data_IF_984247656517
#
_entry.id   IF_984247656517
#
_cell.length_a   1.000
_cell.length_b   1.000
_cell.length_c   1.000
_cell.angle_alpha   90.00
_cell.angle_beta   90.00
_cell.angle_gamma   90.00
#
_symmetry.space_group_name_H-M   'P 1'
#
loop_
_entity.id
_entity.type
_entity.pdbx_description
1 polymer ?
#
# COMPACT_ATOMS: atom_id res chain seq x y z
N UNK A 1 -6.65 -14.41 14.38
CA UNK A 1 -6.17 -13.30 15.01
C UNK A 1 -7.97 -13.32 15.74
N UNK A 2 -8.40 -12.22 16.97
CA UNK A 2 -9.55 -12.18 17.45
C UNK A 2 -9.56 -11.05 17.83
N UNK A 3 -9.80 -10.13 16.94
CA UNK A 3 -10.09 -8.89 17.72
C UNK A 3 -10.27 -7.89 16.68
N UNK A 4 -11.11 -6.90 16.86
CA UNK A 4 -10.94 -5.68 15.63
C UNK A 4 -9.06 -5.16 15.55
N UNK A 5 -8.71 -5.91 14.81
CA UNK A 5 -6.84 -5.55 14.48
C UNK A 5 -7.23 -4.02 13.59
N UNK A 6 -6.68 -2.99 14.16
CA UNK A 6 -5.63 -2.02 13.59
C UNK A 6 -5.14 -2.20 11.73
N UNK A 7 -5.90 -1.55 10.87
CA UNK A 7 -5.10 -2.33 9.83
C UNK A 7 -4.67 -0.74 9.02
N UNK A 8 -3.51 -0.84 9.36
CA UNK A 8 -2.66 0.34 9.21
C UNK A 8 -2.25 0.51 7.69
N UNK A 9 -1.87 -0.84 7.18
CA UNK A 9 -1.65 -0.71 5.87
C UNK A 9 -3.49 -0.87 4.51
N UNK A 10 -4.45 -0.88 5.18
CA UNK A 10 -5.53 -0.89 4.58
C UNK A 10 -5.45 -0.27 3.35
N UNK A 11 -4.61 1.44 2.92
CA UNK A 11 -4.42 1.97 1.94
C UNK A 11 -3.45 0.97 0.94
N UNK A 12 -2.43 0.16 1.83
CA UNK A 12 -1.02 0.21 0.63
C UNK A 12 -1.29 -1.44 0.56
N UNK A 13 -2.68 -2.10 1.11
CA UNK A 13 -2.26 -3.37 0.96
C UNK A 13 -2.18 -3.79 -0.50
N UNK A 14 -3.40 -3.39 -1.37
CA UNK A 14 -3.96 -3.29 -2.95
C UNK A 14 -2.02 -3.90 -3.67
N UNK A 15 -1.00 -2.58 -3.33
CA UNK A 15 0.32 -1.83 -3.81
C UNK A 15 1.42 -2.83 -2.86
N UNK A 16 1.41 -3.37 -1.53
CA UNK A 16 1.93 -4.22 -1.19
C UNK A 16 1.49 -5.96 -1.24
N UNK A 17 0.56 -5.86 -1.67
CA UNK A 17 0.07 -7.71 -2.12
C UNK A 17 -0.19 -8.29 -0.53
N UNK A 18 -0.55 -7.58 0.42
CA UNK A 18 -1.00 -8.41 1.96
C UNK A 18 -2.55 -8.53 2.06
N UNK A 19 -2.78 -9.52 3.01
CA UNK A 19 -3.73 -9.22 3.22
C UNK A 19 -4.04 -8.99 4.68
N UNK A 20 -4.79 -8.70 5.15
CA UNK A 20 -5.11 -8.65 6.61
C UNK A 20 -5.65 -9.93 7.31
N UNK A 21 -4.82 -10.49 8.37
CA UNK A 21 -5.05 -11.28 9.20
C UNK A 21 -4.77 -12.48 8.89
N UNK A 22 -4.01 -13.29 7.66
CA UNK A 22 -3.53 -13.50 7.20
C UNK A 22 -1.67 -13.78 7.21
N UNK A 23 -1.64 -15.02 6.65
CA UNK A 23 0.32 -15.34 7.00
C UNK A 23 0.52 -14.33 6.31
N UNK A 24 0.36 -14.01 5.29
CA UNK A 24 0.28 -12.91 3.83
C UNK A 24 0.27 -11.83 4.54
N UNK A 25 0.47 -11.46 5.54
CA UNK A 25 -0.52 -10.05 6.11
C UNK A 25 1.09 -8.61 6.28
N UNK A 26 2.34 -9.13 5.71
CA UNK A 26 3.53 -8.14 5.29
C UNK A 26 3.52 -7.92 3.81
N UNK A 27 2.97 -8.60 2.90
CA UNK A 27 3.23 -9.09 1.28
C UNK A 27 4.40 -8.73 1.19
N UNK A 28 4.76 -7.82 0.25
CA UNK A 28 5.92 -7.65 -0.50
C UNK A 28 6.95 -6.51 0.59
N UNK A 29 6.31 -5.84 1.59
CA UNK A 29 6.44 -5.15 2.00
C UNK A 29 8.13 -4.57 2.14
N UNK A 30 8.44 -5.87 2.98
CA UNK A 30 9.87 -5.91 3.26
C UNK A 30 11.05 -6.24 2.75
N UNK A 31 10.19 -7.03 1.19
CA UNK A 31 11.33 -7.31 0.15
C UNK A 31 11.79 -6.39 -0.31
N UNK A 32 10.33 -5.08 -0.54
CA UNK A 32 10.58 -3.67 -1.07
C UNK A 32 11.75 -2.73 -0.72
N UNK A 33 11.02 -2.93 1.08
CA UNK A 33 11.67 -2.00 2.07
C UNK A 33 13.78 -2.47 2.09
N UNK A 34 13.68 -3.52 2.14
CA UNK A 34 15.28 -4.50 1.73
C UNK A 34 15.50 -3.72 0.38
N UNK A 35 15.25 -3.88 -0.53
CA UNK A 35 15.74 -3.53 -2.02
C UNK A 35 16.05 -1.80 -2.08
N UNK A 36 15.05 -1.17 -1.25
CA UNK A 36 14.89 0.33 -1.30
C UNK A 36 16.49 1.10 -0.37
N UNK A 37 16.45 0.22 0.60
CA UNK A 37 17.69 0.34 1.61
C UNK A 37 19.19 0.27 0.95
N UNK A 38 19.30 -0.98 0.53
CA UNK A 38 20.34 -1.53 -0.73
C UNK A 38 20.74 -0.67 -1.86
N UNK A 39 19.85 -0.09 -2.37
CA UNK A 39 19.99 1.08 -3.49
C UNK A 39 20.31 2.25 -2.69
N UNK A 40 19.73 3.08 -1.59
CA UNK A 40 20.27 4.12 -1.39
C UNK A 40 21.51 3.67 -0.70
N UNK A 41 21.93 2.79 -0.09
CA UNK A 41 23.46 2.74 0.46
C UNK A 41 24.42 2.42 -1.47
N UNK A 42 24.40 1.76 -1.94
CA UNK A 42 24.58 2.28 -3.62
C UNK A 42 25.10 3.44 -3.81
N UNK A 43 23.96 3.66 -4.03
CA UNK A 43 23.57 5.15 -4.63
C UNK A 43 23.82 5.97 -4.49
N UNK A 44 23.73 6.26 -2.54
CA UNK A 44 24.79 7.28 -1.88
C UNK A 44 27.04 7.08 -1.81
N UNK A 45 26.69 6.01 -2.01
CA UNK A 45 28.54 5.34 -2.39
C UNK A 45 28.84 5.21 -1.02
N UNK A 46 27.97 5.17 -0.02
CA UNK A 46 28.20 4.13 1.15
C UNK A 46 28.61 2.81 0.97
N UNK A 47 28.32 1.91 0.10
CA UNK A 47 28.92 0.62 -0.12
C UNK A 47 29.44 0.63 -1.87
N UNK A 48 30.86 1.10 -2.02
CA UNK A 48 31.33 1.35 -3.72
C UNK A 48 31.30 -0.01 -3.44
N UNK A 49 30.36 -0.63 -4.77
CA UNK A 49 30.26 -1.62 -5.30
C UNK A 49 29.96 -1.09 -6.78
N UNK A 50 30.40 -1.46 -7.30
CA UNK A 50 30.50 -1.26 -9.19
C UNK A 50 29.84 -2.36 -10.03
N UNK A 51 28.10 -2.03 -10.23
CA UNK A 51 27.21 -3.12 -10.43
C UNK A 51 27.66 -3.28 -12.05
N UNK A 52 28.81 -3.07 -12.67
CA UNK A 52 28.90 -2.72 -13.68
C UNK A 52 29.90 -4.51 -13.70
N UNK A 53 30.36 -4.71 -12.76
CA UNK A 53 31.20 -5.85 -12.29
C UNK A 53 30.44 -7.32 -12.39
N UNK A 54 30.80 -8.02 -13.08
CA UNK A 54 30.03 -9.29 -12.09
C UNK A 54 29.84 -10.16 -10.95
N UNK A 55 31.20 -9.76 -10.38
CA UNK A 55 31.15 -9.93 -9.03
C UNK A 55 30.89 -9.57 -7.78
N UNK A 56 30.29 -7.83 -8.08
CA UNK A 56 30.58 -6.60 -7.55
C UNK A 56 28.69 -6.84 -7.82
N UNK A 57 28.02 -7.19 -8.79
CA UNK A 57 26.88 -7.88 -9.06
C UNK A 57 26.29 -8.66 -7.83
N UNK A 58 27.08 -10.03 -7.89
CA UNK A 58 26.73 -11.17 -6.92
C UNK A 58 26.58 -10.42 -5.70
N UNK A 59 27.67 -9.84 -5.21
CA UNK A 59 27.53 -9.47 -4.01
C UNK A 59 26.28 -8.27 -3.68
N UNK A 60 26.24 -7.52 -4.34
CA UNK A 60 24.54 -6.64 -3.95
C UNK A 60 23.77 -7.56 -3.83
N UNK A 61 23.13 -8.67 -4.65
CA UNK A 61 22.29 -9.37 -4.87
C UNK A 61 22.16 -10.06 -3.65
N UNK A 62 23.22 -10.59 -3.11
CA UNK A 62 23.53 -11.82 -1.87
C UNK A 62 23.36 -10.85 -0.59
N UNK A 63 23.83 -9.46 -0.61
CA UNK A 63 23.58 -9.02 0.47
C UNK A 63 22.12 -7.99 0.50
N UNK A 64 21.51 -8.19 -0.53
CA UNK A 64 20.31 -7.73 -0.51
C UNK A 64 19.25 -8.41 -0.11
N UNK A 65 19.66 -9.97 -0.28
CA UNK A 65 18.74 -11.14 -0.19
C UNK A 65 18.66 -11.27 1.73
N UNK A 66 20.08 -10.80 2.11
CA UNK A 66 20.12 -11.14 3.78
C UNK A 66 19.39 -9.67 4.41
N UNK A 67 19.66 -8.75 3.68
CA UNK A 67 18.43 -7.37 4.04
C UNK A 67 17.12 -8.01 4.14
N UNK A 68 16.52 -8.18 3.12
CA UNK A 68 15.34 -8.75 3.05
C UNK A 68 15.07 -9.42 4.39
N UNK A 69 15.69 -10.57 4.97
CA UNK A 69 15.31 -11.33 6.03
C UNK A 69 15.34 -10.55 7.32
N UNK A 70 16.39 -9.77 7.16
CA UNK A 70 16.14 -8.79 8.32
C UNK A 70 15.18 -7.78 8.46
N UNK A 71 14.73 -7.36 7.78
CA UNK A 71 13.69 -6.70 7.14
C UNK A 71 12.63 -7.61 7.44
N UNK A 72 11.97 -8.46 6.95
CA UNK A 72 10.98 -9.34 7.48
C UNK A 72 11.01 -9.54 8.91
N UNK A 73 11.72 -9.21 10.19
CA UNK A 73 11.70 -9.54 11.28
C UNK A 73 11.62 -8.16 11.86
N UNK A 74 12.08 -7.17 11.25
CA UNK A 74 12.29 -5.89 11.93
C UNK A 74 10.52 -5.01 11.71
N UNK A 75 10.06 -5.44 10.58
CA UNK A 75 8.76 -4.98 10.15
C UNK A 75 7.63 -6.43 10.85
N UNK A 76 8.19 -7.39 11.31
CA UNK A 76 6.99 -8.36 11.66
C UNK A 76 6.63 -8.23 13.42
N UNK A 77 8.15 -8.14 14.04
CA UNK A 77 7.89 -7.19 15.27
C UNK A 77 7.24 -6.29 16.03
N UNK A 78 7.28 -4.82 15.09
CA UNK A 78 6.13 -3.92 15.55
C UNK A 78 4.61 -4.12 15.23
N UNK A 79 4.25 -5.18 14.22
CA UNK A 79 3.23 -4.91 14.04
C UNK A 79 2.65 -6.10 14.81
N UNK A 80 3.00 -6.78 15.10
CA UNK A 80 2.70 -7.95 16.44
C UNK A 80 2.56 -6.92 17.47
N UNK A 81 3.19 -6.31 18.08
CA UNK A 81 3.63 -5.67 19.29
C UNK A 81 2.39 -4.24 19.46
N UNK A 82 2.15 -3.77 18.07
CA UNK A 82 1.94 -2.60 17.93
C UNK A 82 0.24 -2.56 17.81
N UNK A 83 -0.53 -3.40 16.95
CA UNK A 83 -1.25 -4.05 16.08
C UNK A 83 -2.09 -4.97 15.89
N UNK A 84 -1.46 -6.10 16.26
CA UNK A 84 -2.16 -7.73 16.14
C UNK A 84 -2.43 -7.98 17.56
N UNK A 85 -3.33 -7.87 17.83
CA UNK A 85 -3.93 -8.72 19.03
C UNK A 85 -4.44 -10.68 18.70
N UNK A 86 -3.03 -11.41 19.80
CA UNK A 86 -4.04 -12.53 19.63
C UNK A 86 -5.02 -13.10 19.94
N UNK A 87 -5.49 -14.10 19.42
CA UNK A 87 -6.63 -14.55 20.16
C UNK A 87 -6.61 -14.56 21.62
N UNK A 88 -8.16 -14.61 22.16
CA UNK A 88 -8.42 -14.87 23.74
C UNK A 88 -7.95 -16.64 23.83
N UNK A 89 -8.57 -16.91 22.66
CA UNK A 89 -8.45 -18.82 23.09
C UNK A 89 -6.56 -18.93 23.31
N UNK A 90 -6.26 -18.47 22.33
CA UNK A 90 -4.72 -18.66 21.98
C UNK A 90 -3.84 -17.98 23.38
N UNK A 91 -3.80 -16.80 23.62
CA UNK A 91 -3.76 -16.28 24.60
C UNK A 91 -3.76 -17.05 26.29
N UNK A 92 -5.12 -17.47 26.27
CA UNK A 92 -5.12 -18.74 27.72
C UNK A 92 -4.43 -20.31 27.48
N UNK A 93 -4.57 -20.47 26.04
CA UNK A 93 -3.66 -21.74 26.39
C UNK A 93 -2.32 -21.63 26.56
N UNK A 94 -1.61 -20.74 26.25
CA UNK A 94 0.32 -20.39 25.80
C UNK A 94 0.61 -19.08 26.62
N UNK A 95 -0.23 -17.95 26.87
CA UNK A 95 0.30 -16.62 27.55
C UNK A 95 0.70 -16.09 26.36
N UNK A 96 0.37 -14.40 26.83
CA UNK A 96 0.28 -13.19 26.09
C UNK A 96 1.91 -12.92 25.30
N UNK A 97 2.86 -13.34 26.14
CA UNK A 97 4.33 -13.64 25.07
C UNK A 97 4.32 -14.51 23.86
N UNK A 98 4.07 -15.50 24.24
CA UNK A 98 4.44 -16.66 23.67
C UNK A 98 2.96 -16.88 22.03
N UNK A 99 2.14 -16.46 22.76
CA UNK A 99 1.07 -15.90 21.61
C UNK A 99 1.72 -14.65 20.81
N UNK A 100 2.11 -14.10 20.91
CA UNK A 100 2.85 -13.22 20.23
C UNK A 100 3.99 -13.37 18.99
N UNK A 101 4.74 -14.33 19.94
CA UNK A 101 6.30 -14.72 19.48
C UNK A 101 5.69 -16.08 18.11
N UNK A 102 4.49 -16.76 18.11
CA UNK A 102 3.71 -17.35 17.74
C UNK A 102 3.02 -16.92 16.07
N UNK A 103 3.01 -15.49 16.54
CA UNK A 103 2.47 -14.78 15.21
C UNK A 103 3.27 -14.16 14.00
N UNK A 104 4.52 -13.20 15.29
CA UNK A 104 5.43 -12.94 14.74
C UNK A 104 6.11 -14.11 13.89
N UNK A 105 6.54 -15.29 14.31
CA UNK A 105 7.27 -16.73 13.55
C UNK A 105 6.63 -17.07 12.25
N UNK A 106 4.44 -16.78 12.28
CA UNK A 106 3.87 -17.41 11.32
C UNK A 106 3.88 -15.86 9.90
N UNK A 107 4.18 -14.78 10.62
CA UNK A 107 4.48 -13.64 9.50
C UNK A 107 5.34 -13.44 8.59
N UNK A 108 6.60 -14.13 9.95
CA UNK A 108 8.15 -14.18 9.06
C UNK A 108 8.22 -15.28 8.32
N UNK A 109 7.65 -16.91 8.71
CA UNK A 109 7.78 -17.47 7.43
C UNK A 109 6.79 -17.50 6.45
N UNK A 110 5.55 -16.60 6.27
CA UNK A 110 4.83 -16.23 5.34
C UNK A 110 5.41 -14.68 4.66
N UNK A 111 5.78 -13.81 5.24
CA UNK A 111 6.88 -12.93 4.18
C UNK A 111 8.33 -14.00 3.56
N UNK A 112 8.84 -14.56 4.13
CA UNK A 112 9.86 -16.14 3.56
C UNK A 112 9.51 -16.57 2.32
N UNK A 113 8.04 -16.93 2.36
CA UNK A 113 7.74 -17.88 1.08
C UNK A 113 7.25 -17.19 0.13
N UNK A 114 6.52 -15.40 0.69
CA UNK A 114 6.40 -14.56 -0.70
C UNK A 114 7.72 -13.98 -1.34
N UNK A 115 8.81 -13.88 -0.54
CA UNK A 115 10.56 -13.64 -0.97
C UNK A 115 10.66 -14.58 -1.70
N UNK A 116 10.80 -15.98 -1.12
CA UNK A 116 10.94 -17.40 -2.34
C UNK A 116 9.92 -17.21 -3.75
N UNK A 117 8.44 -16.83 -3.44
CA UNK A 117 8.30 -16.91 -4.86
C UNK A 117 8.47 -15.54 -5.23
N UNK A 118 8.73 -14.94 -4.97
CA UNK A 118 9.45 -13.62 -6.27
C UNK A 118 10.93 -14.26 -6.72
N UNK A 119 11.70 -14.38 -5.90
CA UNK A 119 12.68 -15.41 -6.27
C UNK A 119 12.61 -16.48 -7.75
N UNK A 120 11.73 -16.96 -7.44
CA UNK A 120 11.34 -18.35 -8.31
C UNK A 120 10.56 -17.59 -9.73
N UNK A 121 9.58 -16.70 -9.17
CA UNK A 121 9.23 -16.28 -10.83
C UNK A 121 10.15 -14.98 -11.59
N UNK A 122 11.10 -14.36 -10.61
CA UNK A 122 12.13 -13.88 -11.47
C UNK A 122 13.15 -14.70 -12.02
N UNK A 123 13.29 -15.77 -11.39
CA UNK A 123 14.70 -16.67 -12.26
C UNK A 123 13.46 -17.37 -13.32
N UNK A 124 12.15 -17.96 -12.76
CA UNK A 124 12.09 -18.94 -14.12
C UNK A 124 10.61 -18.77 -14.97
N UNK A 125 9.95 -17.12 -14.11
CA UNK A 125 8.79 -16.62 -14.65
C UNK A 125 8.90 -15.77 -15.72
N UNK A 126 8.05 -14.79 -16.20
CA UNK A 126 7.43 -13.71 -17.01
C UNK A 126 7.95 -12.60 -16.19
N UNK A 127 9.12 -11.86 -16.05
CA UNK A 127 9.26 -10.55 -15.76
C UNK A 127 9.72 -10.78 -14.29
N UNK A 128 9.29 -9.49 -13.06
CA UNK A 128 9.79 -9.50 -11.64
C UNK A 128 8.41 -9.99 -10.70
N UNK A 129 8.81 -10.56 -10.23
CA UNK A 129 8.05 -11.40 -9.13
C UNK A 129 6.92 -9.73 -8.37
N UNK A 130 7.76 -9.03 -7.70
CA UNK A 130 7.61 -8.00 -7.50
C UNK A 130 5.82 -7.47 -8.13
N UNK A 131 6.36 -7.01 -9.41
CA UNK A 131 5.28 -6.41 -10.51
C UNK A 131 3.87 -7.96 -10.17
N UNK A 132 4.02 -8.45 -10.61
CA UNK A 132 3.01 -9.58 -10.65
C UNK A 132 2.33 -9.73 -9.32
N UNK A 133 2.74 -9.70 -8.44
CA UNK A 133 2.25 -9.45 -6.82
C UNK A 133 1.47 -8.43 -6.92
N UNK A 134 1.90 -7.34 -7.43
CA UNK A 134 1.03 -5.81 -7.15
C UNK A 134 0.20 -5.99 -8.42
N UNK A 135 0.63 -6.75 -9.54
CA UNK A 135 -1.10 -6.29 -10.37
C UNK A 135 -1.83 -7.40 -9.66
N UNK A 136 -1.68 -8.45 -9.37
CA UNK A 136 -2.27 -9.35 -8.40
C UNK A 136 -3.21 -8.53 -7.21
N UNK A 137 -2.67 -8.30 -6.67
CA UNK A 137 -3.31 -7.48 -5.44
C UNK A 137 -4.08 -6.31 -5.83
N UNK A 138 -3.72 -5.76 -6.73
CA UNK A 138 -4.66 -4.28 -7.69
C UNK A 138 -5.84 -4.67 -8.29
N UNK A 139 -5.68 -5.97 -9.22
CA UNK A 139 -6.38 -6.69 -9.88
C UNK A 139 -7.81 -7.20 -8.95
N UNK A 140 -7.11 -7.62 -7.41
CA UNK A 140 -7.85 -8.25 -6.46
C UNK A 140 -9.00 -6.99 -6.13
N UNK A 141 -8.23 -6.13 -5.70
CA UNK A 141 -8.65 -4.90 -4.92
C UNK A 141 -9.75 -4.37 -5.79
N UNK A 142 -9.74 -4.46 -7.45
CA UNK A 142 -10.47 -3.61 -8.75
C UNK A 142 -11.99 -4.78 -8.36
N UNK A 143 -11.67 -6.19 -7.98
CA UNK A 143 -12.51 -6.81 -8.32
C UNK A 143 -13.58 -6.84 -6.97
N UNK A 144 -12.72 -7.24 -6.22
CA UNK A 144 -13.71 -6.82 -4.12
C UNK A 144 -14.79 -5.46 -4.75
N UNK A 145 -13.76 -4.37 -4.83
CA UNK A 145 -14.33 -3.13 -4.96
C UNK A 145 -15.30 -3.04 -5.73
N UNK A 146 -15.54 -3.50 -6.83
CA UNK A 146 -16.22 -3.87 -8.00
C UNK A 146 -17.53 -4.51 -7.65
N UNK A 147 -17.15 -5.91 -7.56
CA UNK A 147 -18.48 -7.21 -7.25
C UNK A 147 -18.80 -7.63 -6.24
N UNK A 148 -17.79 -6.92 -5.21
CA UNK A 148 -18.41 -7.73 -3.88
C UNK A 148 -20.15 -7.49 -3.43
N UNK A 149 -20.39 -8.63 -3.23
CA UNK A 149 -22.08 -8.96 -2.77
C UNK A 149 -22.15 -8.78 -1.37
N UNK A 150 -21.39 -9.23 -0.47
CA UNK A 150 -21.09 -8.87 0.99
C UNK A 150 -21.26 -7.53 1.48
N UNK A 151 -21.75 -7.52 2.58
CA UNK A 151 -22.00 -6.16 3.24
C UNK A 151 -20.62 -5.65 3.99
N UNK A 152 -20.20 -4.42 3.86
CA UNK A 152 -18.95 -4.31 4.92
C UNK A 152 -18.81 -3.85 6.13
N UNK A 153 -18.03 -4.91 6.53
CA UNK A 153 -17.70 -5.22 7.76
C UNK A 153 -17.98 -4.17 9.02
N UNK A 154 -18.72 -4.13 10.08
CA UNK A 154 -18.97 -2.81 10.65
C UNK A 154 -19.80 -2.00 10.36
N UNK A 155 -20.76 -2.06 9.64
CA UNK A 155 -21.21 -1.03 8.42
C UNK A 155 -23.03 -1.20 9.29
N UNK A 156 -22.92 -2.08 10.41
CA UNK A 156 -24.62 -2.35 10.37
C UNK A 156 -25.36 -2.53 9.17
N UNK A 157 -25.31 -2.06 8.28
CA UNK A 157 -25.90 -2.19 6.92
C UNK A 157 -26.03 -3.62 5.91
N UNK A 158 -27.49 -3.94 5.36
CA UNK A 158 -27.19 -4.88 4.51
C UNK A 158 -27.01 -4.46 3.27
N UNK A 159 -26.32 -3.14 3.13
CA UNK A 159 -25.76 -2.42 1.98
C UNK A 159 -24.52 -3.38 1.21
N UNK A 160 -24.85 -3.86 0.33
CA UNK A 160 -23.38 -4.45 -0.37
C UNK A 160 -22.23 -4.12 -0.46
N UNK A 161 -20.50 -4.02 -0.29
CA UNK A 161 -19.77 -2.84 -0.38
C UNK A 161 -19.16 -2.70 -1.73
N UNK A 162 -19.20 -3.96 -2.82
CA UNK A 162 -19.03 -3.58 -4.15
C UNK A 162 -20.25 -2.57 -4.65
N UNK A 163 -19.76 -1.72 -5.49
CA UNK A 163 -20.30 -1.11 -6.44
C UNK A 163 -21.52 -1.28 -7.35
N UNK A 164 -20.92 -2.06 -7.84
CA UNK A 164 -22.40 -2.46 -8.79
C UNK A 164 -23.58 -3.56 -8.22
N UNK A 165 -22.93 -4.28 -7.18
CA UNK A 165 -24.16 -5.01 -6.28
C UNK A 165 -24.80 -3.94 -4.99
N UNK A 166 -24.08 -2.70 -5.10
CA UNK A 166 -24.60 -1.60 -4.27
C UNK A 166 -25.22 -0.92 -4.90
N UNK A 167 -25.21 -0.67 -6.03
CA UNK A 167 -26.29 0.19 -7.19
C UNK A 167 -27.68 -0.79 -6.96
N UNK A 168 -27.34 -2.28 -7.81
CA UNK A 168 -28.93 -2.90 -7.52
C UNK A 168 -29.67 -2.98 -6.49
N UNK A 169 -28.32 -3.20 -5.63
CA UNK A 169 -29.47 -2.83 -3.88
C UNK A 169 -30.33 -1.77 -3.60
N UNK A 170 -30.05 -0.60 -4.21
CA UNK A 170 -30.01 0.54 -3.99
C UNK A 170 -31.45 0.28 -5.28
N UNK A 171 -31.50 0.55 -6.27
CA UNK A 171 -32.67 0.25 -7.45
C UNK A 171 -33.55 -0.11 -6.95
N UNK A 172 -32.89 -2.00 -6.20
CA UNK A 172 -34.61 -2.65 -6.23
C UNK A 172 -35.02 -2.21 -4.49
N UNK A 173 -34.03 -2.07 -3.68
CA UNK A 173 -34.99 -1.78 -2.18
C UNK A 173 -35.42 0.00 -2.10
N UNK A 174 -34.89 0.76 -2.85
CA UNK A 174 -35.17 2.22 -2.46
C UNK A 174 -36.17 2.67 -3.59
N UNK A 175 -37.23 3.09 -2.57
CA UNK A 175 -38.31 3.67 -3.34
C UNK A 175 -38.01 5.09 -4.70
N UNK A 176 -38.34 5.91 -5.26
CA UNK A 176 -37.89 6.63 -5.78
C UNK A 176 -37.70 8.19 -5.21
N UNK A 177 -38.90 8.16 -4.40
CA UNK A 177 -38.56 9.53 -2.99
C UNK A 177 -37.11 9.19 -2.49
N UNK A 178 -36.81 8.00 -1.75
CA UNK A 178 -35.78 7.72 -1.31
C UNK A 178 -34.53 7.98 -1.95
N UNK A 179 -34.46 7.71 -3.42
CA UNK A 179 -33.60 7.86 -4.49
C UNK A 179 -33.09 9.60 -4.48
N UNK A 180 -34.17 10.30 -4.78
CA UNK A 180 -34.11 11.46 -4.98
C UNK A 180 -33.58 12.10 -3.27
N UNK A 181 -33.78 11.88 -2.22
CA UNK A 181 -33.69 12.89 -0.97
C UNK A 181 -32.32 12.17 -0.76
N UNK A 182 -31.64 11.56 -1.13
CA UNK A 182 -29.74 11.49 -0.82
C UNK A 182 -29.36 9.85 -1.22
N UNK A 183 -30.04 9.25 -2.13
CA UNK A 183 -29.91 7.90 -2.55
C UNK A 183 -28.70 8.38 -3.91
N UNK A 184 -28.89 8.94 -4.63
CA UNK A 184 -27.78 9.65 -5.96
C UNK A 184 -26.63 9.64 -5.07
N UNK A 185 -26.59 10.66 -3.75
CA UNK A 185 -25.54 11.20 -3.03
C UNK A 185 -24.90 9.82 -2.52
N UNK A 186 -25.66 8.68 -2.19
CA UNK A 186 -25.05 7.43 -1.70
C UNK A 186 -24.35 7.03 -2.53
N UNK A 187 -25.25 6.52 -3.83
CA UNK A 187 -24.62 5.19 -4.77
C UNK A 187 -23.27 6.56 -5.23
N UNK A 188 -23.66 7.89 -5.69
CA UNK A 188 -22.33 8.61 -6.28
C UNK A 188 -20.95 8.81 -5.55
N UNK A 189 -21.13 8.88 -4.25
CA UNK A 189 -20.20 9.27 -3.36
C UNK A 189 -19.89 8.66 -1.96
N UNK A 190 -20.82 7.84 -1.58
CA UNK A 190 -20.50 7.14 -0.39
C UNK A 190 -19.64 6.31 -0.58
N UNK A 191 -18.77 6.13 0.63
CA UNK A 191 -17.69 5.22 0.88
C UNK A 191 -18.43 4.01 1.42
N UNK A 192 -18.14 2.35 1.45
CA UNK A 192 -16.80 2.46 0.54
C UNK A 192 -16.36 2.36 -0.98
N UNK A 193 -16.85 2.09 -1.56
CA UNK A 193 -16.74 1.83 -3.40
C UNK A 193 -17.70 2.88 -3.78
N UNK A 194 -17.63 3.93 -4.01
CA UNK A 194 -18.25 5.44 -4.62
C UNK A 194 -18.66 5.00 -6.07
N UNK A 195 -19.39 4.88 -7.48
CA UNK A 195 -19.44 5.33 -8.63
C UNK A 195 -18.40 6.06 -9.34
N UNK A 196 -18.02 7.12 -8.50
CA UNK A 196 -17.07 7.91 -9.17
C UNK A 196 -15.71 7.73 -9.24
N UNK A 197 -15.11 6.91 -7.88
CA UNK A 197 -14.28 6.01 -7.88
C UNK A 197 -13.76 5.20 -8.89
N UNK A 198 -15.30 4.39 -9.57
CA UNK A 198 -14.67 3.34 -10.58
C UNK A 198 -14.74 3.97 -11.77
N UNK A 199 -15.58 4.68 -12.17
CA UNK A 199 -15.65 5.65 -13.41
C UNK A 199 -14.08 6.41 -13.56
N UNK A 200 -13.31 7.25 -12.37
CA UNK A 200 -12.37 7.91 -12.17
C UNK A 200 -11.03 6.87 -12.96
N UNK A 201 -11.28 5.78 -12.15
CA UNK A 201 -10.44 4.74 -12.45
C UNK A 201 -10.10 4.19 -13.87
N UNK A 202 -11.36 4.07 -14.41
CA UNK A 202 -11.43 3.60 -15.66
C UNK A 202 -11.01 4.93 -16.36
N UNK A 203 -10.91 6.61 -16.17
CA UNK A 203 -10.62 7.09 -16.76
C UNK A 203 -9.18 7.59 -16.81
N UNK A 204 -8.92 7.04 -15.72
CA UNK A 204 -7.14 7.39 -15.61
C UNK A 204 -6.50 5.83 -15.85
N UNK A 205 -6.73 5.27 -15.92
CA UNK A 205 -6.60 3.95 -16.43
C UNK A 205 -6.14 4.20 -18.07
N UNK A 206 -6.82 5.06 -19.17
CA UNK A 206 -7.34 4.86 -20.40
C UNK A 206 -6.07 6.02 -20.47
N UNK A 207 -5.68 7.23 -19.74
CA UNK A 207 -5.28 7.95 -19.60
C UNK A 207 -3.63 7.45 -19.64
N UNK A 208 -3.33 6.92 -18.56
CA UNK A 208 -1.94 6.30 -18.50
C UNK A 208 -1.80 5.32 -19.70
N UNK A 209 -2.51 4.05 -19.65
CA UNK A 209 -2.53 3.96 -21.20
C UNK A 209 -1.96 4.45 -22.63
N UNK A 210 -3.02 5.44 -22.93
CA UNK A 210 -2.49 6.78 -23.93
C UNK A 210 -1.02 7.15 -23.89
N UNK A 211 -0.68 7.99 -22.58
CA UNK A 211 0.70 8.50 -21.96
C UNK A 211 1.51 7.45 -21.94
N UNK A 212 1.41 6.36 -21.74
CA UNK A 212 2.65 5.62 -21.88
C UNK A 212 3.05 5.20 -23.06
N UNK A 213 1.84 4.58 -24.01
CA UNK A 213 2.14 4.48 -25.45
C UNK A 213 2.89 4.91 -26.35
N UNK A 214 2.67 6.37 -26.11
CA UNK A 214 3.47 7.93 -26.90
C UNK A 214 4.65 7.78 -26.62
N UNK A 215 5.10 7.91 -27.99
CA UNK A 215 6.39 8.11 -28.33
C UNK A 215 6.93 9.15 -29.21
N UNK A 216 8.05 9.76 -28.50
CA UNK A 216 8.25 10.88 -29.14
C UNK A 216 9.57 10.58 -30.15
N UNK A 217 9.82 10.67 -31.61
CA UNK A 217 10.84 9.63 -32.46
C UNK A 217 11.42 10.70 -32.43
N UNK A 218 12.65 10.84 -31.94
CA UNK A 218 13.50 12.03 -31.88
C UNK A 218 14.63 11.66 -33.66
N UNK A 219 14.86 12.40 -34.72
CA UNK A 219 15.40 11.99 -35.94
C UNK A 219 17.38 12.18 -35.64
N UNK A 220 17.72 11.16 -35.57
CA UNK A 220 19.08 11.24 -35.47
C UNK A 220 20.07 11.63 -36.34
N UNK A 221 20.07 12.37 -36.92
CA UNK A 221 21.45 13.35 -38.13
C UNK A 221 22.93 12.73 -37.55
N UNK A 222 23.48 11.39 -38.64
CA UNK A 222 24.69 11.37 -38.64
C UNK A 222 25.54 11.82 -39.71
N UNK A 223 26.37 13.06 -39.08
CA UNK A 223 26.98 13.70 -39.94
C UNK A 223 28.40 13.15 -41.43
N UNK A 224 27.93 11.66 -40.99
CA UNK A 224 29.57 11.17 -41.66
C UNK A 224 29.23 10.40 -42.40
N UNK A 225 27.47 9.49 -42.49
CA UNK A 225 27.02 8.42 -43.36
C UNK A 225 25.87 9.29 -44.23
N UNK A 226 25.70 9.55 -45.28
CA UNK A 226 24.61 10.01 -46.46
C UNK A 226 23.47 8.92 -46.24
N UNK A 227 22.45 9.00 -45.78
CA UNK A 227 21.47 8.11 -45.88
C UNK A 227 21.39 7.46 -44.41
N UNK A 228 21.98 7.30 -43.51
CA UNK A 228 21.57 6.63 -42.15
C UNK A 228 20.65 7.57 -41.52
N UNK A 229 19.00 7.56 -41.42
CA UNK A 229 18.20 7.98 -40.66
C UNK A 229 18.04 7.26 -39.17
N UNK A 230 18.91 7.42 -38.16
CA UNK A 230 18.21 6.75 -37.00
C UNK A 230 16.62 7.56 -36.49
N UNK A 231 16.34 6.86 -36.10
CA UNK A 231 15.08 7.44 -35.19
C UNK A 231 15.29 6.84 -33.86
N UNK A 232 15.65 7.52 -32.88
CA UNK A 232 15.63 7.80 -31.35
C UNK A 232 13.91 7.56 -30.29
N UNK A 233 13.57 6.73 -30.24
CA UNK A 233 11.92 6.61 -29.46
C UNK A 233 12.29 6.73 -27.95
N UNK A 234 11.86 8.54 -27.59
CA UNK A 234 11.62 8.90 -26.42
C UNK A 234 10.46 7.86 -25.75
N UNK A 235 10.20 7.89 -24.52
CA UNK A 235 8.87 7.36 -23.94
C UNK A 235 8.53 8.61 -23.70
N UNK A 236 6.98 9.07 -23.43
CA UNK A 236 6.37 10.76 -22.70
C UNK A 236 6.74 10.62 -20.98
N UNK A 237 6.61 8.96 -20.69
CA UNK A 237 6.87 8.66 -19.36
C UNK A 237 7.79 7.97 -19.06
N UNK A 238 9.03 8.41 -18.62
CA UNK A 238 10.14 7.58 -18.81
C UNK A 238 10.68 6.73 -16.88
N UNK A 239 9.60 7.50 -16.13
CA UNK A 239 9.71 7.11 -14.97
C UNK A 239 8.92 6.03 -14.75
N UNK A 240 9.78 4.74 -14.51
CA UNK A 240 9.22 3.57 -14.28
C UNK A 240 8.50 3.61 -12.71
N UNK A 241 6.79 2.51 -12.85
CA UNK A 241 6.37 2.45 -11.20
C UNK A 241 7.01 2.19 -10.50
N UNK A 242 8.50 1.53 -10.14
CA UNK A 242 9.61 1.40 -9.54
C UNK A 242 9.71 2.55 -8.13
N UNK A 243 9.83 3.61 -8.57
CA UNK A 243 10.24 4.45 -7.79
C UNK A 243 9.04 4.82 -6.75
N UNK A 244 7.77 4.80 -7.74
CA UNK A 244 6.65 5.08 -6.68
C UNK A 244 6.18 4.39 -5.86
N UNK A 245 6.09 2.79 -5.48
CA UNK A 245 6.23 1.67 -5.25
C UNK A 245 6.79 1.52 -4.04
N UNK A 246 8.67 1.74 -4.47
CA UNK A 246 9.10 2.11 -3.38
C UNK A 246 8.81 3.05 -2.22
N UNK A 247 8.58 4.46 -2.91
CA UNK A 247 7.89 5.75 -1.79
C UNK A 247 6.97 5.05 -1.02
N UNK A 248 5.89 4.53 -2.35
CA UNK A 248 4.56 3.99 -0.98
C UNK A 248 4.84 3.03 0.08
N UNK A 249 5.74 1.88 -0.39
CA UNK A 249 6.45 1.25 0.77
C UNK A 249 7.36 1.98 2.28
N UNK A 250 7.91 3.07 1.68
CA UNK A 250 9.01 3.34 2.77
C UNK A 250 7.80 4.37 3.45
N UNK A 251 7.13 5.02 2.89
CA UNK A 251 5.84 5.92 3.86
C UNK A 251 5.09 5.25 4.64
N UNK A 252 4.71 4.26 4.24
CA UNK A 252 3.83 2.66 4.80
C UNK A 252 4.55 2.67 5.83
N UNK A 253 5.78 2.42 5.95
CA UNK A 253 6.77 2.03 7.04
C UNK A 253 7.07 3.62 8.36
N UNK A 254 7.12 4.54 7.41
CA UNK A 254 7.50 5.60 8.35
C UNK A 254 6.06 5.76 9.18
N UNK A 255 4.82 5.81 8.63
CA UNK A 255 3.24 6.04 9.45
C UNK A 255 3.58 4.73 10.49
N UNK A 256 4.01 3.46 10.13
CA UNK A 256 3.77 2.52 11.12
C UNK A 256 4.91 2.79 11.87
N UNK A 257 6.26 3.22 12.15
CA UNK A 257 6.55 3.20 12.99
C UNK A 257 6.68 4.47 14.17
N UNK A 258 5.73 5.87 13.32
CA UNK A 258 5.25 6.93 14.05
C UNK A 258 4.02 6.77 15.17
N UNK A 259 3.28 5.83 14.29
CA UNK A 259 2.51 5.20 15.11
C UNK A 259 2.44 4.12 16.30
N UNK A 260 3.38 3.25 16.13
CA UNK A 260 4.37 2.62 17.27
C UNK A 260 4.96 3.25 18.51
N UNK A 261 5.74 4.77 18.22
CA UNK A 261 6.00 5.22 19.69
C UNK A 261 5.05 5.71 19.73
N UNK A 262 4.12 6.31 19.40
CA UNK A 262 2.87 7.02 19.46
C UNK A 262 1.74 6.16 20.96
N UNK A 263 1.48 4.69 20.29
CA UNK A 263 0.52 4.12 20.76
C UNK A 263 1.39 3.58 21.81
N UNK A 264 2.61 2.96 21.79
CA UNK A 264 3.17 1.79 22.54
C UNK A 264 3.84 2.23 24.21
N UNK A 265 3.16 1.92 25.29
CA UNK A 265 3.39 2.43 26.88
C UNK A 265 4.66 2.19 27.30
N UNK A 266 6.05 1.67 26.42
CA UNK A 266 7.33 1.21 26.10
C UNK A 266 7.85 2.28 25.80
N UNK A 267 8.03 2.44 24.10
CA UNK A 267 8.30 3.24 23.29
C UNK A 267 7.80 4.62 23.49
N UNK A 268 6.56 4.83 24.07
CA UNK A 268 5.79 6.39 24.04
C UNK A 268 6.83 7.51 25.19
N UNK A 269 7.38 6.36 26.27
CA UNK A 269 8.26 7.01 26.99
C UNK A 269 9.96 7.45 26.62
N UNK A 270 10.01 6.93 25.45
CA UNK A 270 11.47 7.21 25.17
C UNK A 270 11.62 8.83 25.11
N UNK A 271 12.84 10.08 25.51
CA UNK A 271 12.96 10.65 25.26
C UNK A 271 12.64 11.85 23.77
N UNK A 272 13.79 11.00 22.98
CA UNK A 272 13.60 11.71 22.19
C UNK A 272 12.41 11.56 20.38
N UNK A 273 12.25 9.93 21.01
CA UNK A 273 11.34 9.29 19.89
C UNK A 273 9.96 9.42 19.85
N UNK A 274 9.79 8.71 21.43
CA UNK A 274 8.16 8.45 22.48
C UNK A 274 7.36 9.40 22.25
N UNK A 275 6.27 9.40 22.07
CA UNK A 275 4.90 10.34 21.96
C UNK A 275 5.61 12.04 21.48
N UNK A 276 6.02 11.90 20.22
CA UNK A 276 6.49 13.24 19.94
C UNK A 276 6.16 13.37 18.70
N UNK A 277 5.06 14.54 18.93
CA UNK A 277 4.01 15.29 17.87
C UNK A 277 4.75 15.47 16.27
N UNK A 278 5.62 15.61 16.59
CA UNK A 278 6.47 15.60 15.67
C UNK A 278 6.87 14.45 14.82
N UNK A 279 7.14 13.24 14.82
CA UNK A 279 6.57 12.30 14.12
C UNK A 279 5.01 12.00 13.66
N UNK A 280 4.56 12.31 14.67
CA UNK A 280 2.71 11.93 14.27
C UNK A 280 2.31 11.84 15.96
N UNK A 281 1.09 12.59 15.55
CA UNK A 281 0.15 12.40 16.86
C UNK A 281 -0.97 11.92 15.90
N UNK A 282 -1.72 11.14 16.59
CA UNK A 282 -2.76 10.02 16.29
C UNK A 282 -4.19 10.16 17.24
N UNK A 283 -5.25 10.42 16.49
CA UNK A 283 -6.37 10.27 17.22
C UNK A 283 -7.00 8.80 17.21
N UNK A 284 -7.07 8.46 18.17
CA UNK A 284 -7.46 6.64 18.41
C UNK A 284 -8.77 6.50 19.15
N UNK A 285 -10.00 7.92 19.18
CA UNK A 285 -10.99 8.36 20.18
C UNK A 285 -11.94 7.45 19.47
N UNK A 286 -12.40 7.12 18.55
CA UNK A 286 -13.09 6.66 17.71
C UNK A 286 -13.34 5.08 17.20
N UNK A 287 -12.70 4.83 17.91
CA UNK A 287 -12.18 2.75 17.80
C UNK A 287 -11.59 2.44 15.89
N UNK A 288 -11.96 3.75 15.56
CA UNK A 288 -11.39 3.51 13.98
C UNK A 288 -10.27 3.54 13.86
N UNK A 289 -9.78 3.26 12.77
CA UNK A 289 -7.98 3.06 12.33
C UNK A 289 -7.82 4.42 12.30
N UNK A 290 -6.16 4.53 13.65
CA UNK A 290 -5.92 5.71 13.84
C UNK A 290 -5.68 6.88 12.65
N UNK A 291 -5.73 7.92 12.42
CA UNK A 291 -5.69 9.21 11.83
C UNK A 291 -4.75 9.78 12.19
N UNK A 292 -4.12 10.15 11.50
CA UNK A 292 -2.48 11.26 11.90
C UNK A 292 -3.49 12.71 11.69
N UNK A 293 -2.90 13.15 13.20
CA UNK A 293 -3.98 14.43 13.40
C UNK A 293 -2.79 15.39 13.36
N UNK A 294 -1.49 15.37 12.94
CA UNK A 294 -0.03 16.06 13.47
C UNK A 294 1.12 15.66 12.62
N UNK A 295 2.15 16.38 12.84
CA UNK A 295 3.34 15.61 12.80
C UNK A 295 3.99 15.20 11.41
N UNK A 296 4.78 14.59 11.07
CA UNK A 296 5.27 13.76 9.83
C UNK A 296 4.43 12.84 9.10
N UNK A 297 3.58 11.98 9.54
CA UNK A 297 3.02 11.15 9.32
C UNK A 297 1.66 11.95 9.09
N UNK A 298 1.51 12.74 9.34
CA UNK A 298 0.30 13.75 8.61
C UNK A 298 0.25 14.22 7.56
N UNK A 299 1.97 15.12 7.09
CA UNK A 299 2.07 15.30 5.51
C UNK A 299 2.65 14.24 4.53
N UNK A 300 2.41 13.09 5.29
CA UNK A 300 2.93 12.05 4.26
C UNK A 300 1.69 11.52 3.95
N UNK A 301 0.49 11.34 5.07
CA UNK A 301 -0.79 10.62 4.84
C UNK A 301 -1.92 11.19 4.40
N UNK A 302 -1.40 12.60 3.84
CA UNK A 302 -2.88 13.83 3.57
C UNK A 302 -3.77 13.49 2.58
N UNK A 303 -2.86 13.16 1.75
CA UNK A 303 -3.67 12.53 0.25
C UNK A 303 -3.99 11.20 0.26
N UNK A 304 -4.85 10.69 1.05
CA UNK A 304 -4.56 8.77 1.31
C UNK A 304 -5.85 8.60 0.14
N UNK A 305 -7.50 9.61 -0.01
CA UNK A 305 -8.54 9.11 -1.07
C UNK A 305 -9.02 10.42 -2.06
N UNK A 306 -10.01 9.96 -2.84
CA UNK A 306 -10.36 10.76 -3.03
C UNK A 306 -11.67 11.74 -1.89
N UNK A 307 -11.97 11.64 -1.26
CA UNK A 307 -12.61 11.91 -0.21
C UNK A 307 -11.59 13.56 0.46
N UNK A 308 -9.91 13.26 0.24
CA UNK A 308 -9.26 14.14 0.44
C UNK A 308 -9.10 15.21 -0.31
N UNK A 309 -9.21 15.29 -1.62
CA UNK A 309 -8.60 16.13 -2.44
C UNK A 309 -10.18 16.54 -3.55
N UNK A 310 -11.18 15.66 -3.83
CA UNK A 310 -12.11 16.00 -4.84
C UNK A 310 -13.34 16.05 -4.24
N UNK A 311 -13.51 15.70 -2.95
CA UNK A 311 -15.20 15.79 -2.30
C UNK A 311 -15.11 17.24 -1.33
N UNK A 312 -14.23 17.76 -1.03
CA UNK A 312 -13.67 19.41 -0.68
C UNK A 312 -13.85 20.41 -2.16
N UNK A 313 -13.49 19.81 -3.25
CA UNK A 313 -13.76 20.79 -4.57
C UNK A 313 -15.25 20.83 -4.85
N UNK A 314 -16.04 19.58 -4.87
CA UNK A 314 -17.03 19.43 -5.02
C UNK A 314 -18.75 20.14 -4.03
N UNK A 315 -18.23 19.96 -2.64
CA UNK A 315 -19.15 20.13 -1.50
C UNK A 315 -17.99 20.88 -0.27
N UNK A 316 -17.97 22.03 -0.70
CA UNK A 316 -17.01 22.63 0.30
C UNK A 316 -17.39 22.62 1.69
N UNK A 317 -18.34 23.05 1.49
CA UNK A 317 -18.86 23.53 3.28
C UNK A 317 -19.37 22.18 3.92
N UNK A 318 -19.56 20.80 3.64
CA UNK A 318 -19.65 19.49 3.69
C UNK A 318 -18.37 18.69 4.04
N UNK A 319 -17.17 18.85 3.35
CA UNK A 319 -15.79 18.44 3.38
C UNK A 319 -14.79 19.12 3.40
N UNK A 320 -15.01 20.81 3.85
CA UNK A 320 -14.03 21.41 4.39
C UNK A 320 -13.25 21.49 5.63
N UNK A 321 -13.62 20.89 6.55
CA UNK A 321 -12.67 21.15 7.28
C UNK A 321 -11.70 19.64 7.52
N UNK A 322 -11.30 19.52 5.96
CA UNK A 322 -10.01 18.39 5.93
C UNK A 322 -9.04 19.48 5.11
N UNK A 323 -9.28 20.13 4.66
CA UNK A 323 -8.26 21.52 4.21
C UNK A 323 -7.57 22.36 5.21
#
# INVERSE_FOLDING_TARGET
>A
LGGETIDLFSQYRAILAGASGSLMHLGIGPIVTGSIIMQLFTGAKIINLNLQDPRDKEIYQGTQKVLVIVMIIVESVPQVFGFLEPSSSLVGEVGLTWARMTIITQLAIGSYLVFLMDESVSKWGIGSGISLFIAAGVSQAIFTGTLNWEPAPGSGTETPSGTLPMILWYLKNSSTKDLSDGGYEAILLAPPNPLVALIGTFIVFLIVVYVESSRIELPLAHGKVRGARGRYPIRLIYASNIPVILMAALLANVNMFALLFWSHPGMSKWPILGHNWRLGAFDTTDGSNPVPTMGLAYYVNRLAGLQDWFLPLVSPDKYGAYM
#
